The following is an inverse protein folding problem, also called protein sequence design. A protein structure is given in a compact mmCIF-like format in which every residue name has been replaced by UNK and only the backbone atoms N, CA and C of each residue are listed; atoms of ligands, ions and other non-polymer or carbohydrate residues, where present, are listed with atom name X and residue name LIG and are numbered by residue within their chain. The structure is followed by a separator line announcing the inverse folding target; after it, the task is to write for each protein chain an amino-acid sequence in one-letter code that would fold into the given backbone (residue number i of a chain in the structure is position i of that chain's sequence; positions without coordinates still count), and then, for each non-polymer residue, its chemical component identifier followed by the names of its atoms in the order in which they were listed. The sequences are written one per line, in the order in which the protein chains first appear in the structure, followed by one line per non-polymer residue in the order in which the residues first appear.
data_IF_970991428436
#
_entry.id   IF_970991428436
#
_cell.length_a   1.000
_cell.length_b   1.000
_cell.length_c   1.000
_cell.angle_alpha   90.00
_cell.angle_beta   90.00
_cell.angle_gamma   90.00
#
_symmetry.space_group_name_H-M   'P 1'
#
loop_
_entity.id
_entity.type
_entity.pdbx_description
1 polymer ?
#
# COMPACT_ATOMS: atom_id res chain seq x y z
N UNK A 1 11.77 -10.40 0.02
CA UNK A 1 13.04 -9.88 0.61
C UNK A 1 12.38 -8.91 1.84
N UNK A 2 12.82 -9.78 3.06
CA UNK A 2 12.23 -8.62 3.91
C UNK A 2 13.16 -6.90 4.41
N UNK A 3 12.51 -6.20 4.85
CA UNK A 3 13.10 -4.97 5.13
C UNK A 3 13.45 -4.30 6.42
N UNK A 4 14.73 -4.06 6.76
CA UNK A 4 14.86 -3.67 8.07
C UNK A 4 14.39 -2.17 8.68
N UNK A 5 12.84 -2.26 9.05
CA UNK A 5 12.51 -1.09 9.97
C UNK A 5 13.20 -0.08 10.65
N UNK A 6 14.41 -0.56 11.15
CA UNK A 6 15.63 -0.07 11.80
C UNK A 6 16.44 1.22 10.87
N UNK A 7 16.50 0.96 10.11
CA UNK A 7 17.23 1.46 9.04
C UNK A 7 16.45 1.95 7.87
N UNK A 8 14.94 1.88 7.24
CA UNK A 8 14.22 2.28 6.32
C UNK A 8 13.97 3.41 7.36
N UNK A 9 14.27 4.35 6.22
CA UNK A 9 13.51 6.02 5.91
C UNK A 9 12.58 6.04 5.53
N UNK A 10 11.11 6.10 6.03
CA UNK A 10 10.20 6.79 5.23
C UNK A 10 10.29 7.46 3.98
N UNK A 11 11.08 8.15 3.85
CA UNK A 11 11.15 9.40 3.33
C UNK A 11 11.89 8.66 1.80
N UNK A 12 12.57 7.76 2.13
CA UNK A 12 12.93 6.82 0.54
C UNK A 12 11.81 5.93 0.02
N UNK A 13 10.29 6.17 0.36
CA UNK A 13 9.08 5.80 -0.06
C UNK A 13 8.82 6.04 -1.14
N UNK A 14 8.09 5.70 -2.48
CA UNK A 14 7.84 6.51 -3.22
C UNK A 14 6.42 6.84 -3.31
N UNK A 15 6.35 8.04 -3.53
CA UNK A 15 5.17 9.34 -2.86
C UNK A 15 4.79 9.51 -4.45
N UNK A 16 3.94 8.21 -5.53
CA UNK A 16 3.57 8.61 -6.56
C UNK A 16 2.03 7.97 -6.33
N UNK A 17 1.22 8.99 -6.79
CA UNK A 17 -0.46 8.27 -6.96
C UNK A 17 -0.36 7.75 -7.94
N UNK A 18 -0.77 6.01 -7.18
CA UNK A 18 -1.15 5.03 -8.54
C UNK A 18 -1.76 5.50 -10.03
N UNK A 19 -2.52 6.67 -9.64
CA UNK A 19 -3.71 6.80 -10.41
C UNK A 19 -3.17 7.86 -11.84
N UNK A 20 -2.18 8.08 -11.43
CA UNK A 20 -1.56 9.47 -12.68
C UNK A 20 -0.76 8.74 -13.75
N UNK A 21 -0.50 9.93 -14.46
CA UNK A 21 0.20 9.47 -15.75
C UNK A 21 1.88 9.31 -15.44
N UNK A 22 2.29 9.91 -14.29
CA UNK A 22 3.41 9.11 -13.31
C UNK A 22 3.57 8.30 -12.90
N UNK A 23 2.64 7.20 -12.67
CA UNK A 23 2.75 6.48 -12.19
C UNK A 23 2.21 5.04 -13.37
N UNK A 24 1.62 5.44 -14.76
CA UNK A 24 1.51 4.77 -16.15
C UNK A 24 2.83 4.84 -16.26
N UNK A 25 3.57 5.68 -16.82
CA UNK A 25 4.52 6.04 -17.34
C UNK A 25 5.91 5.03 -16.79
N UNK A 26 5.63 5.18 -15.50
CA UNK A 26 6.64 4.44 -14.24
C UNK A 26 6.44 3.20 -14.53
N UNK A 27 5.25 2.62 -14.80
CA UNK A 27 4.83 0.89 -14.86
C UNK A 27 5.31 0.74 -16.09
N UNK A 28 4.93 1.45 -17.20
CA UNK A 28 5.91 0.84 -18.56
C UNK A 28 7.20 0.35 -18.74
N UNK A 29 8.16 1.84 -18.33
CA UNK A 29 9.51 2.12 -18.54
C UNK A 29 10.39 0.63 -17.10
N UNK A 30 9.39 0.73 -15.84
CA UNK A 30 10.19 -0.18 -14.41
C UNK A 30 9.71 -1.63 -14.52
N UNK A 31 8.96 -2.13 -15.44
CA UNK A 31 8.55 -3.55 -15.91
C UNK A 31 9.60 -3.91 -17.03
N UNK A 32 9.82 -3.08 -17.69
CA UNK A 32 10.78 -2.99 -18.60
C UNK A 32 11.77 -2.40 -18.94
N UNK A 33 13.08 -2.82 -17.54
CA UNK A 33 14.53 -2.39 -17.22
C UNK A 33 15.19 -2.47 -18.69
N UNK A 34 15.26 -3.48 -19.48
CA UNK A 34 16.28 -3.61 -19.84
C UNK A 34 15.89 -2.72 -21.36
N UNK A 35 14.91 -2.44 -21.68
CA UNK A 35 14.76 -1.49 -22.99
C UNK A 35 14.26 0.31 -22.74
N UNK A 36 14.68 1.14 -23.51
CA UNK A 36 14.53 2.07 -23.86
C UNK A 36 13.17 2.52 -24.92
N UNK A 37 12.07 3.27 -24.42
CA UNK A 37 10.85 3.60 -25.43
C UNK A 37 10.88 5.38 -25.76
N UNK A 38 10.53 5.32 -26.69
CA UNK A 38 10.16 7.01 -27.52
C UNK A 38 8.96 7.17 -27.07
N UNK A 39 8.56 8.34 -26.88
CA UNK A 39 7.20 9.11 -26.51
C UNK A 39 6.20 8.07 -27.18
N UNK A 40 6.11 8.02 -28.66
CA UNK A 40 5.23 7.41 -29.72
C UNK A 40 5.16 5.44 -28.83
N UNK A 41 6.19 5.38 -28.55
CA UNK A 41 5.69 3.90 -28.00
C UNK A 41 5.45 3.73 -26.84
N UNK A 42 5.48 4.92 -26.05
CA UNK A 42 5.00 4.82 -24.63
C UNK A 42 3.63 4.83 -24.57
N UNK A 43 3.08 6.32 -25.47
CA UNK A 43 1.57 6.67 -26.23
C UNK A 43 0.90 5.49 -26.68
N UNK A 44 1.63 4.78 -27.62
CA UNK A 44 1.09 3.37 -28.34
C UNK A 44 0.69 2.16 -27.23
N UNK A 45 1.19 2.11 -26.14
CA UNK A 45 1.02 1.12 -24.77
C UNK A 45 0.35 2.28 -23.49
N UNK A 46 -0.03 3.38 -24.00
CA UNK A 46 -0.93 3.85 -22.80
C UNK A 46 -1.82 4.64 -23.85
N UNK A 47 -2.79 4.13 -24.37
CA UNK A 47 -3.94 4.51 -25.17
C UNK A 47 -4.62 5.80 -24.63
N UNK A 48 -4.96 5.52 -23.40
CA UNK A 48 -5.75 5.84 -22.38
C UNK A 48 -5.05 7.70 -22.59
N UNK A 49 -3.79 7.84 -22.25
CA UNK A 49 -3.40 9.41 -22.61
C UNK A 49 -2.65 10.26 -23.76
N UNK A 50 -2.90 11.44 -23.62
CA UNK A 50 -2.80 12.26 -24.80
C UNK A 50 -1.28 12.40 -24.99
N UNK A 51 -0.85 12.17 -26.11
CA UNK A 51 0.60 12.60 -26.56
C UNK A 51 1.34 13.45 -26.11
N UNK A 52 0.28 15.10 -25.53
CA UNK A 52 1.03 15.75 -25.20
C UNK A 52 1.64 15.60 -23.79
N UNK A 53 0.51 15.06 -22.72
CA UNK A 53 0.86 14.67 -21.30
C UNK A 53 1.81 13.63 -21.43
N UNK A 54 2.13 12.67 -22.41
CA UNK A 54 2.91 11.70 -22.01
C UNK A 54 4.34 12.59 -22.18
N UNK A 55 4.56 13.43 -23.33
CA UNK A 55 5.62 14.13 -23.19
C UNK A 55 6.07 15.26 -22.14
N UNK A 56 4.72 15.61 -21.41
CA UNK A 56 5.15 16.61 -20.31
C UNK A 56 5.65 15.91 -19.10
N UNK A 57 5.08 14.47 -19.16
CA UNK A 57 5.09 13.45 -17.97
C UNK A 57 6.43 13.14 -17.86
N UNK A 58 6.97 12.74 -19.07
CA UNK A 58 8.72 12.32 -19.30
C UNK A 58 9.78 13.16 -18.81
N UNK A 59 9.21 14.41 -19.55
CA UNK A 59 9.90 16.10 -18.94
C UNK A 59 10.65 15.95 -17.33
N UNK A 60 8.84 15.55 -16.97
CA UNK A 60 9.49 16.11 -15.68
C UNK A 60 9.47 14.93 -14.72
N UNK A 61 9.56 13.84 -14.79
CA UNK A 61 10.22 12.06 -14.61
C UNK A 61 12.03 12.71 -15.15
N UNK A 62 12.32 12.73 -15.56
CA UNK A 62 13.10 12.77 -16.17
C UNK A 62 13.98 14.18 -15.61
N UNK A 63 13.76 15.39 -15.45
CA UNK A 63 14.19 16.24 -14.32
C UNK A 63 14.18 16.10 -12.71
N UNK A 64 13.53 15.28 -12.52
CA UNK A 64 13.13 14.41 -11.21
C UNK A 64 14.35 13.49 -10.90
N UNK A 65 14.84 13.18 -11.73
CA UNK A 65 15.61 11.88 -12.15
C UNK A 65 15.10 10.70 -11.65
N UNK A 66 13.56 10.55 -12.56
CA UNK A 66 13.25 9.09 -12.11
C UNK A 66 13.33 8.47 -12.62
N UNK A 67 13.71 8.60 -14.67
CA UNK A 67 14.39 7.84 -15.30
C UNK A 67 15.32 8.48 -16.19
N UNK A 68 15.96 7.55 -16.90
CA UNK A 68 16.98 7.98 -18.40
C UNK A 68 16.32 8.13 -19.16
N UNK A 69 17.28 8.72 -20.20
CA UNK A 69 16.89 9.33 -21.56
C UNK A 69 18.33 9.08 -22.14
N UNK A 70 18.62 7.88 -23.36
CA UNK A 70 19.50 8.21 -24.10
C UNK A 70 19.76 9.26 -24.95
N UNK A 71 20.73 9.23 -25.43
CA UNK A 71 21.69 10.32 -26.41
C UNK A 71 20.54 10.31 -27.88
N UNK A 72 19.89 8.83 -27.89
CA UNK A 72 18.92 8.78 -28.93
C UNK A 72 17.39 9.07 -28.77
N UNK A 73 17.53 9.42 -28.02
CA UNK A 73 15.95 10.16 -27.25
C UNK A 73 15.40 8.69 -26.60
N UNK A 74 15.49 7.55 -26.13
CA UNK A 74 14.54 6.53 -25.73
C UNK A 74 14.79 6.86 -24.51
N UNK A 75 13.75 6.48 -23.87
CA UNK A 75 13.38 6.89 -22.31
C UNK A 75 13.46 5.70 -21.59
N UNK A 76 14.13 5.20 -20.51
CA UNK A 76 14.60 4.01 -19.52
C UNK A 76 14.36 4.15 -18.02
N UNK A 77 14.09 3.05 -17.46
CA UNK A 77 14.21 2.99 -15.86
C UNK A 77 15.63 3.09 -15.66
N UNK A 78 16.05 3.64 -14.23
CA UNK A 78 16.98 3.63 -14.08
C UNK A 78 17.60 2.60 -12.91
N UNK A 79 18.54 1.70 -13.22
CA UNK A 79 19.27 0.50 -12.23
C UNK A 79 19.11 0.60 -10.60
N UNK A 80 19.31 2.10 -10.15
CA UNK A 80 19.46 2.39 -8.96
C UNK A 80 18.14 2.87 -8.08
N UNK A 81 16.97 2.54 -8.87
CA UNK A 81 15.46 3.19 -8.32
C UNK A 81 14.80 2.11 -7.53
N UNK A 82 15.38 1.11 -7.18
CA UNK A 82 14.75 -0.15 -6.35
C UNK A 82 13.02 0.02 -5.87
N UNK A 83 13.41 1.43 -5.44
CA UNK A 83 12.04 2.03 -4.90
C UNK A 83 10.65 1.88 -6.12
N UNK A 84 11.27 2.69 -7.58
CA UNK A 84 10.10 2.69 -8.40
C UNK A 84 9.94 1.41 -9.21
N UNK A 85 11.28 0.20 -9.10
CA UNK A 85 10.87 -0.76 -9.57
C UNK A 85 9.74 -1.46 -8.78
N UNK A 86 10.12 -1.89 -7.63
CA UNK A 86 9.14 -2.04 -6.24
C UNK A 86 7.90 -1.61 -6.61
N UNK A 87 7.26 -0.24 -6.73
CA UNK A 87 5.99 0.35 -7.02
C UNK A 87 5.70 0.27 -8.02
N UNK A 88 6.27 -0.24 -9.33
CA UNK A 88 6.13 -0.66 -10.51
C UNK A 88 5.39 -2.02 -10.51
N UNK A 89 6.20 -3.45 -9.66
CA UNK A 89 5.24 -4.11 -9.48
C UNK A 89 4.64 -4.63 -8.81
N UNK A 90 4.22 -3.55 -8.03
CA UNK A 90 3.01 -3.32 -7.03
C UNK A 90 1.75 -2.82 -7.88
N UNK A 91 2.02 -1.98 -9.08
CA UNK A 91 1.06 -1.52 -9.86
C UNK A 91 0.23 -2.85 -10.70
N UNK A 92 1.32 -3.50 -11.40
CA UNK A 92 1.23 -4.83 -12.03
C UNK A 92 0.09 -5.78 -11.30
N UNK A 93 0.67 -6.22 -10.09
CA UNK A 93 -0.11 -6.71 -9.16
C UNK A 93 -1.31 -6.55 -8.74
N UNK A 94 -1.51 -5.24 -8.33
CA UNK A 94 -2.73 -4.92 -7.99
C UNK A 94 -3.72 -4.92 -9.50
N UNK A 95 -3.12 -4.28 -10.84
CA UNK A 95 -4.10 -4.54 -11.78
C UNK A 95 -4.65 -6.14 -11.95
N UNK A 96 -3.58 -6.89 -12.23
CA UNK A 96 -3.90 -8.68 -12.35
C UNK A 96 -4.72 -9.06 -11.16
N UNK A 97 -5.23 -7.96 -10.31
CA UNK A 97 -6.06 -8.47 -9.05
C UNK A 97 -7.11 -8.31 -9.38
N UNK A 98 -7.22 -7.02 -10.05
CA UNK A 98 -8.50 -6.28 -10.52
C UNK A 98 -8.98 -7.10 -11.69
N UNK A 99 -8.10 -7.15 -12.82
CA UNK A 99 -8.55 -7.69 -13.73
C UNK A 99 -9.31 -9.18 -13.59
N UNK A 100 -8.63 -9.76 -12.35
CA UNK A 100 -9.26 -11.16 -11.88
C UNK A 100 -10.87 -11.20 -11.59
N UNK A 101 -11.29 -9.90 -11.10
CA UNK A 101 -12.26 -9.58 -10.33
C UNK A 101 -13.45 -8.69 -10.39
N UNK A 102 -12.89 -8.33 -11.92
CA UNK A 102 -13.98 -7.23 -12.56
C UNK A 102 -15.38 -7.79 -13.72
N UNK A 103 -15.15 -9.45 -13.03
CA UNK A 103 -16.19 -10.58 -13.87
C UNK A 103 -16.88 -10.67 -12.42
N UNK A 104 -18.35 -10.36 -12.17
CA UNK A 104 -19.21 -11.04 -11.83
C UNK A 104 -19.26 -11.22 -9.84
N UNK A 105 -18.58 -10.47 -9.48
CA UNK A 105 -18.79 -10.20 -8.19
C UNK A 105 -19.61 -9.27 -7.43
N UNK A 106 -21.13 -9.79 -7.44
CA UNK A 106 -21.99 -8.82 -6.78
C UNK A 106 -22.57 -9.13 -5.50
N UNK A 107 -22.99 -8.16 -4.73
CA UNK A 107 -23.15 -8.17 -3.35
C UNK A 107 -23.92 -9.57 -2.94
N UNK A 108 -24.51 -9.95 -3.79
CA UNK A 108 -25.16 -11.51 -3.30
C UNK A 108 -23.84 -12.82 -3.50
N UNK A 109 -23.09 -12.13 -3.80
CA UNK A 109 -22.15 -13.69 -4.15
C UNK A 109 -21.05 -13.52 -2.21
N UNK A 110 -21.42 -12.89 -2.12
CA UNK A 110 -20.47 -12.75 -0.80
C UNK A 110 -21.57 -13.24 0.03
N UNK A 111 -21.14 -14.51 0.60
CA UNK A 111 -21.78 -15.38 1.66
C UNK A 111 -21.59 -14.43 3.38
N UNK A 112 -22.55 -13.79 3.63
CA UNK A 112 -22.44 -13.08 5.00
C UNK A 112 -22.44 -13.57 5.92
N UNK A 113 -21.32 -14.16 7.04
CA UNK A 113 -21.40 -14.64 7.95
C UNK A 113 -21.65 -14.28 9.03
N UNK A 114 -23.38 -14.44 9.01
CA UNK A 114 -24.15 -13.58 10.25
C UNK A 114 -25.18 -14.77 10.61
N UNK A 115 -24.47 -15.13 11.33
CA UNK A 115 -25.23 -15.96 12.88
C UNK A 115 -24.29 -16.85 14.42
N UNK A 116 -23.37 -16.12 14.43
CA UNK A 116 -22.74 -15.86 16.26
C UNK A 116 -24.18 -15.91 16.70
N UNK A 117 -24.89 -16.96 17.57
CA UNK A 117 -26.14 -16.54 18.26
C UNK A 117 -25.62 -15.80 19.53
N UNK A 118 -25.83 -14.55 19.54
CA UNK A 118 -25.28 -13.73 20.88
C UNK A 118 -26.01 -14.95 21.63
N UNK A 119 -25.49 -15.82 22.62
CA UNK A 119 -26.10 -16.14 23.96
C UNK A 119 -26.69 -15.47 24.62
N UNK A 120 -28.10 -15.21 24.60
CA UNK A 120 -28.90 -14.61 25.58
C UNK A 120 -28.59 -15.24 26.92
N UNK A 121 -27.74 -15.04 27.44
CA UNK A 121 -27.27 -15.54 29.08
C UNK A 121 -28.73 -14.72 30.00
N UNK A 122 -29.71 -15.74 29.78
CA UNK A 122 -31.04 -15.20 30.61
C UNK A 122 -30.48 -14.40 32.02
N UNK A 123 -31.11 -12.85 32.16
CA UNK A 123 -31.76 -12.34 32.94
C UNK A 123 -33.06 -12.79 33.74
N UNK A 124 -33.12 -13.80 35.01
CA UNK A 124 -33.75 -14.33 35.68
C UNK A 124 -33.14 -14.11 37.13
N UNK A 125 -33.11 -12.48 37.86
CA UNK A 125 -33.60 -12.21 38.92
C UNK A 125 -34.66 -13.32 39.87
N UNK A 126 -33.43 -13.96 41.05
CA UNK A 126 -34.30 -14.16 42.22
C UNK A 126 -33.53 -13.95 43.48
N UNK A 127 -33.74 -13.09 44.25
CA UNK A 127 -33.08 -12.49 45.22
C UNK A 127 -33.31 -13.90 46.01
N UNK A 128 -32.32 -14.32 47.20
CA UNK A 128 -32.22 -14.46 48.51
C UNK A 128 -31.19 -14.36 48.93
N UNK A 129 -31.10 -13.64 50.11
CA UNK A 129 -29.77 -13.19 50.67
C UNK A 129 -29.11 -14.03 51.30
N UNK A 130 -28.06 -14.20 51.47
CA UNK A 130 -26.80 -14.36 52.34
C UNK A 130 -25.58 -13.29 52.71
N UNK A 131 -25.20 -13.06 53.55
CA UNK A 131 -24.23 -12.03 53.98
C UNK A 131 -22.70 -12.53 53.41
N UNK A 132 -21.76 -12.18 52.90
CA UNK A 132 -20.62 -11.72 53.80
C UNK A 132 -19.53 -11.25 52.64
N UNK A 133 -18.73 -10.41 52.46
CA UNK A 133 -17.05 -9.56 52.25
C UNK A 133 -17.31 -9.32 50.30
N UNK A 134 -17.41 -8.72 49.86
CA UNK A 134 -16.98 -8.02 48.71
C UNK A 134 -15.45 -7.84 48.92
N UNK A 135 -14.37 -8.60 47.96
CA UNK A 135 -13.35 -8.59 48.14
C UNK A 135 -12.28 -7.41 46.56
N UNK A 136 -12.85 -6.07 46.97
CA UNK A 136 -12.16 -4.92 46.05
C UNK A 136 -10.95 -5.32 45.58
N UNK A 137 -10.50 -5.67 44.46
CA UNK A 137 -9.11 -5.62 43.65
C UNK A 137 -8.54 -4.28 43.56
N UNK A 138 -7.75 -3.34 44.18
CA UNK A 138 -7.16 -2.45 44.42
C UNK A 138 -5.93 -3.17 44.98
N UNK A 139 -5.15 -3.17 43.66
CA UNK A 139 -3.74 -3.72 43.76
C UNK A 139 -2.76 -4.55 42.51
N UNK A 140 -2.40 -3.31 41.22
CA UNK A 140 -2.14 -2.93 40.37
C UNK A 140 -1.53 -2.17 39.93
N UNK A 141 -1.34 -1.35 40.63
CA UNK A 141 0.04 -0.48 40.52
C UNK A 141 0.86 -0.06 41.68
N UNK A 142 1.55 -0.91 41.71
CA UNK A 142 3.13 -0.91 42.47
C UNK A 142 4.32 -1.29 41.84
N UNK A 143 5.20 -0.75 41.07
CA UNK A 143 6.54 -0.34 41.39
C UNK A 143 6.67 0.69 40.16
N UNK A 144 7.44 1.38 40.02
CA UNK A 144 8.51 2.60 39.84
C UNK A 144 9.28 2.76 40.31
N UNK A 145 10.35 1.92 40.49
CA UNK A 145 11.86 2.33 40.87
C UNK A 145 12.19 3.39 40.50
N UNK A 146 12.14 4.02 41.59
CA UNK A 146 12.65 5.38 41.57
C UNK A 146 14.53 5.93 42.69
N UNK A 147 15.57 4.89 41.99
CA UNK A 147 16.84 5.30 42.53
C UNK A 147 17.52 6.04 42.09
N UNK A 148 17.42 6.77 42.87
CA UNK A 148 18.45 8.53 42.75
C UNK A 148 19.03 8.97 44.33
N UNK A 149 19.89 8.20 44.83
CA UNK A 149 21.25 9.01 45.67
C UNK A 149 20.83 10.44 46.07
N UNK A 150 21.40 10.23 47.28
CA UNK A 150 22.06 11.52 47.54
C UNK A 150 22.60 11.07 49.26
#
# INVERSE_FOLDING_TARGET
MPVDLRTHDPSDDVHINPRTNKAAIIRVLYTNPNYGFTPSEIHNRLDDIPKGSITGTLTRLLNDGDIGKTADGYYHALEGRDDLRRFARGLVQVQALTERYDDDFTPDDIEQTDDHPTSDAHSETRQHSGADEEPVPEDWIESVDDSEQA
#
